data_IF_807470713719
#
_entry.id   IF_807470713719
#
_cell.length_a   1.000
_cell.length_b   1.000
_cell.length_c   1.000
_cell.angle_alpha   90.00
_cell.angle_beta   90.00
_cell.angle_gamma   90.00
#
_symmetry.space_group_name_H-M   'P 1'
#
loop_
_entity.id
_entity.type
_entity.pdbx_description
1 polymer ?
#
# COMPACT_ATOMS: atom_id res chain seq x y z
N UNK A 1 -23.05 -66.79 31.39
CA UNK A 1 -21.86 -66.06 31.88
C UNK A 1 -21.70 -64.70 31.13
N UNK A 2 -22.04 -63.60 31.82
CA UNK A 2 -22.31 -62.44 30.77
C UNK A 2 -21.05 -61.77 30.99
N UNK A 3 -20.34 -60.99 29.74
CA UNK A 3 -19.64 -59.66 30.31
C UNK A 3 -19.91 -59.35 28.79
N UNK A 4 -20.53 -58.17 28.79
CA UNK A 4 -20.93 -56.95 27.68
C UNK A 4 -19.94 -55.66 27.43
N UNK A 5 -19.26 -55.42 26.95
CA UNK A 5 -18.22 -54.35 26.77
C UNK A 5 -19.24 -52.97 26.28
N UNK A 6 -19.29 -52.44 27.31
CA UNK A 6 -19.72 -50.92 27.74
C UNK A 6 -18.83 -50.10 26.95
N UNK A 7 -18.49 -49.64 25.50
CA UNK A 7 -18.05 -48.48 24.47
C UNK A 7 -18.52 -46.82 25.48
N UNK A 8 -17.46 -46.44 26.18
CA UNK A 8 -17.19 -44.99 26.35
C UNK A 8 -17.42 -44.02 25.08
N UNK A 9 -18.17 -43.84 24.87
CA UNK A 9 -18.08 -42.25 23.77
C UNK A 9 -17.15 -41.06 24.56
N UNK A 10 -16.50 -40.71 24.46
CA UNK A 10 -15.91 -39.26 25.42
C UNK A 10 -16.05 -38.05 23.75
N UNK A 11 -17.12 -37.59 24.40
CA UNK A 11 -17.62 -36.26 23.60
C UNK A 11 -16.52 -35.19 23.60
N UNK A 12 -15.64 -35.00 23.15
CA UNK A 12 -14.92 -33.82 23.11
C UNK A 12 -15.05 -33.00 22.88
N UNK A 13 -15.98 -31.90 23.24
CA UNK A 13 -16.48 -30.52 23.01
C UNK A 13 -15.22 -29.64 23.43
N UNK A 14 -14.75 -29.06 22.18
CA UNK A 14 -13.67 -28.32 21.55
C UNK A 14 -14.52 -26.68 21.79
N UNK A 15 -14.19 -25.95 22.66
CA UNK A 15 -15.03 -24.74 22.25
C UNK A 15 -13.83 -24.02 21.93
N UNK A 16 -13.96 -23.66 20.48
CA UNK A 16 -13.24 -22.61 19.81
C UNK A 16 -12.97 -21.54 20.32
N UNK A 17 -12.24 -21.32 21.11
CA UNK A 17 -11.91 -19.53 21.83
C UNK A 17 -11.76 -18.59 20.53
N UNK A 18 -12.25 -18.09 19.58
CA UNK A 18 -12.31 -17.01 18.94
C UNK A 18 -11.94 -15.97 19.84
N UNK A 19 -10.23 -15.59 19.67
CA UNK A 19 -9.80 -14.75 20.30
C UNK A 19 -10.22 -13.54 18.98
N UNK A 20 -11.32 -12.65 19.61
CA UNK A 20 -11.09 -11.76 17.77
C UNK A 20 -9.88 -10.62 18.08
N UNK A 21 -9.01 -11.13 17.21
CA UNK A 21 -7.67 -10.13 17.09
C UNK A 21 -8.36 -8.86 16.90
N UNK A 22 -8.37 -7.76 17.70
CA UNK A 22 -8.65 -6.58 17.57
C UNK A 22 -7.53 -5.87 16.37
N UNK A 23 -8.45 -5.66 15.00
CA UNK A 23 -8.32 -5.21 13.92
C UNK A 23 -8.40 -3.99 14.55
N UNK A 24 -7.24 -2.67 14.78
CA UNK A 24 -7.35 -1.34 14.88
C UNK A 24 -7.91 -0.40 14.08
N UNK A 25 -9.06 -0.22 13.97
CA UNK A 25 -9.68 0.59 12.85
C UNK A 25 -8.12 2.04 12.33
N UNK A 26 -8.11 2.00 11.09
CA UNK A 26 -6.93 3.45 10.74
C UNK A 26 -8.14 4.31 10.04
N UNK A 27 -8.37 5.17 11.49
CA UNK A 27 -8.58 6.42 11.04
C UNK A 27 -7.99 7.06 10.33
N UNK A 28 -8.71 7.90 9.18
CA UNK A 28 -8.00 8.50 7.94
C UNK A 28 -8.61 10.27 8.57
N UNK A 29 -9.38 9.98 9.12
CA UNK A 29 -10.27 11.98 9.16
C UNK A 29 -8.99 12.87 9.91
N UNK A 30 -9.00 13.68 9.20
CA UNK A 30 -7.91 15.01 9.34
C UNK A 30 -7.02 14.81 8.81
N UNK A 31 -6.59 13.29 8.27
CA UNK A 31 -4.41 13.29 8.23
C UNK A 31 -4.69 13.96 6.05
N UNK A 32 -3.51 14.08 6.25
CA UNK A 32 -2.91 14.11 4.77
C UNK A 32 -3.64 13.07 3.98
N UNK A 33 -3.88 11.69 3.91
CA UNK A 33 -4.75 11.06 3.26
C UNK A 33 -5.87 11.45 2.32
N UNK A 34 -6.83 11.95 3.71
CA UNK A 34 -8.24 12.44 3.39
C UNK A 34 -8.06 14.21 2.57
N UNK A 35 -7.55 14.96 3.13
CA UNK A 35 -7.05 16.34 2.91
C UNK A 35 -6.82 15.97 1.58
N UNK A 36 -6.11 15.44 0.96
CA UNK A 36 -5.27 15.41 -0.92
C UNK A 36 -6.14 14.77 -1.55
N UNK A 37 -6.93 13.17 -1.08
CA UNK A 37 -7.76 12.48 -1.63
C UNK A 37 -9.24 13.36 -1.88
N UNK A 38 -9.23 14.06 -1.16
CA UNK A 38 -10.67 15.01 -1.68
C UNK A 38 -10.37 15.99 -2.40
N UNK A 39 -9.23 16.51 -2.39
CA UNK A 39 -8.63 17.85 -3.33
C UNK A 39 -8.79 17.42 -4.58
N UNK A 40 -8.12 16.21 -5.11
CA UNK A 40 -7.47 16.11 -6.21
C UNK A 40 -9.01 15.88 -7.48
N UNK A 41 -9.55 14.56 -6.77
CA UNK A 41 -11.07 14.39 -7.63
C UNK A 41 -11.94 13.37 -6.58
N UNK A 42 -11.80 13.86 -5.59
CA UNK A 42 -12.90 13.20 -4.27
C UNK A 42 -12.65 11.81 -4.24
N UNK A 43 -11.17 11.40 -4.28
CA UNK A 43 -11.08 9.67 -4.17
C UNK A 43 -11.05 9.79 -2.76
N UNK A 44 -11.75 7.92 -2.52
CA UNK A 44 -11.88 7.72 -1.00
C UNK A 44 -10.17 7.21 -0.43
N UNK A 45 -9.96 8.37 0.87
CA UNK A 45 -8.67 8.50 1.51
C UNK A 45 -8.17 7.15 1.64
N UNK A 46 -8.87 6.01 1.86
CA UNK A 46 -8.93 4.52 2.22
C UNK A 46 -8.29 3.96 0.95
N UNK A 47 -8.79 4.29 -0.09
CA UNK A 47 -8.08 3.73 -1.35
C UNK A 47 -6.57 4.15 -1.88
N UNK A 48 -6.68 5.32 -1.06
CA UNK A 48 -4.54 5.93 -1.58
C UNK A 48 -4.30 5.11 -0.38
N UNK A 49 -4.77 5.20 0.77
CA UNK A 49 -3.90 4.30 1.50
C UNK A 49 -3.75 3.19 1.43
N UNK A 50 -4.66 2.40 0.59
CA UNK A 50 -4.54 0.86 -0.18
C UNK A 50 -3.69 0.97 -1.32
N UNK A 51 -3.28 1.88 -2.14
CA UNK A 51 -2.26 2.00 -2.60
C UNK A 51 -0.95 1.79 -1.92
N UNK A 52 -0.64 2.72 -0.70
CA UNK A 52 0.24 2.55 0.04
C UNK A 52 0.77 1.40 0.69
N UNK A 53 -0.27 0.52 0.98
CA UNK A 53 0.24 -0.57 1.05
C UNK A 53 0.27 -1.51 0.54
N UNK A 54 0.17 -1.71 -0.89
CA UNK A 54 0.14 -2.62 -1.85
C UNK A 54 1.80 -2.27 -2.35
N UNK A 55 1.96 -0.85 -1.80
CA UNK A 55 3.64 -0.71 -2.67
C UNK A 55 4.48 -0.40 -1.63
N UNK A 56 4.88 0.00 -0.35
CA UNK A 56 5.35 0.28 0.50
C UNK A 56 5.35 -0.38 1.78
N UNK A 57 4.34 -1.96 2.16
CA UNK A 57 4.14 -2.40 3.50
C UNK A 57 5.49 -2.94 3.55
N UNK A 58 6.01 -2.55 4.95
CA UNK A 58 7.01 -2.87 5.56
C UNK A 58 5.82 -3.29 7.11
N UNK A 59 6.75 -4.41 7.59
CA UNK A 59 6.52 -5.33 8.79
C UNK A 59 7.04 -4.30 10.25
N UNK A 60 5.74 -3.65 10.22
CA UNK A 60 6.29 -1.83 11.26
C UNK A 60 6.50 -3.17 12.73
N UNK A 61 8.21 -2.71 13.15
CA UNK A 61 8.10 -3.76 14.38
C UNK A 61 7.47 -3.58 15.38
N UNK A 62 7.49 -5.07 16.13
CA UNK A 62 7.29 -5.39 17.61
C UNK A 62 5.83 -5.43 17.94
N UNK A 63 4.85 -5.18 16.88
CA UNK A 63 3.61 -5.60 17.09
C UNK A 63 2.98 -6.45 15.69
N UNK A 64 3.22 -7.25 15.26
CA UNK A 64 2.64 -7.43 14.02
C UNK A 64 2.15 -6.66 12.64
N UNK A 65 2.09 -5.36 12.90
CA UNK A 65 0.75 -4.56 12.30
C UNK A 65 1.88 -4.15 11.02
N UNK A 66 1.14 -3.93 9.54
CA UNK A 66 1.65 -3.90 8.48
C UNK A 66 1.13 -1.96 8.12
N UNK A 67 1.93 -1.48 8.13
CA UNK A 67 2.02 0.07 7.43
C UNK A 67 2.36 0.62 6.79
N UNK A 68 2.28 1.22 5.65
CA UNK A 68 3.53 1.94 4.44
C UNK A 68 4.78 2.35 5.32
N UNK A 69 5.77 2.02 4.37
CA UNK A 69 6.58 2.68 4.78
C UNK A 69 7.31 3.85 4.32
N UNK A 70 7.38 4.97 5.51
CA UNK A 70 7.63 6.38 4.68
C UNK A 70 8.53 6.88 3.76
N UNK A 71 9.84 5.66 3.70
CA UNK A 71 10.78 6.17 3.36
C UNK A 71 11.41 5.13 2.25
N UNK A 72 10.77 3.88 2.00
CA UNK A 72 11.02 3.26 1.22
C UNK A 72 11.47 3.63 0.46
N UNK A 73 12.61 2.87 -0.66
CA UNK A 73 13.06 2.82 -1.76
C UNK A 73 12.83 1.98 -2.88
N UNK A 74 13.06 1.93 -4.13
CA UNK A 74 12.96 0.81 -4.83
C UNK A 74 13.22 0.83 -6.53
N UNK A 75 14.47 0.17 -7.03
CA UNK A 75 14.96 0.42 -8.43
C UNK A 75 15.41 -1.09 -8.96
N UNK A 76 15.65 -1.19 -10.13
CA UNK A 76 15.81 -2.40 -10.56
C UNK A 76 17.06 -2.40 -10.59
N UNK A 77 18.04 -1.69 -10.10
CA UNK A 77 19.83 -1.64 -9.34
C UNK A 77 19.67 -2.30 -8.14
N UNK A 78 19.59 -1.76 -7.00
CA UNK A 78 19.40 -2.15 -5.94
C UNK A 78 18.21 -3.03 -4.93
N UNK A 79 17.11 -2.77 -5.72
CA UNK A 79 15.68 -3.58 -5.17
C UNK A 79 15.32 -3.04 -4.19
N UNK A 80 14.74 -3.03 -3.59
CA UNK A 80 13.65 -2.45 -2.26
C UNK A 80 14.38 -2.36 -0.90
N UNK A 81 14.74 -1.09 -0.39
CA UNK A 81 15.23 -0.71 0.47
C UNK A 81 14.09 -0.17 1.63
N UNK A 82 14.09 -0.14 2.98
CA UNK A 82 13.51 0.17 4.06
C UNK A 82 14.22 0.50 5.07
N UNK A 83 14.79 1.94 4.65
CA UNK A 83 15.37 2.82 5.65
C UNK A 83 14.64 3.68 6.95
N UNK A 84 14.91 3.41 8.43
CA UNK A 84 14.09 3.59 9.34
C UNK A 84 14.38 4.75 10.18
N UNK A 85 15.09 5.84 9.55
CA UNK A 85 15.31 7.17 9.36
C UNK A 85 15.51 8.10 8.17
N UNK A 86 15.00 9.56 8.18
CA UNK A 86 15.32 9.84 7.15
C UNK A 86 16.79 10.54 6.27
N UNK A 87 17.29 10.32 7.15
CA UNK A 87 19.14 10.36 7.24
C UNK A 87 19.57 9.68 6.43
N UNK A 88 18.67 8.50 6.84
CA UNK A 88 19.48 7.37 6.20
C UNK A 88 19.28 6.77 4.64
N UNK A 89 17.87 7.37 4.61
CA UNK A 89 16.68 7.45 3.15
C UNK A 89 17.15 8.79 2.27
N UNK A 90 17.98 9.85 3.18
CA UNK A 90 18.35 10.66 1.88
C UNK A 90 19.86 10.28 1.55
N UNK A 91 20.35 9.61 2.19
CA UNK A 91 22.05 9.29 1.49
C UNK A 91 21.83 8.10 0.96
N UNK A 92 20.67 7.29 0.79
CA UNK A 92 20.70 5.95 0.55
C UNK A 92 19.86 6.60 -1.29
N UNK A 93 18.69 7.31 -0.98
CA UNK A 93 18.54 7.97 -2.43
C UNK A 93 19.09 8.75 -3.41
N UNK A 94 20.26 9.26 -2.68
CA UNK A 94 21.06 9.93 -3.37
C UNK A 94 21.90 8.70 -4.35
N UNK A 95 22.36 7.60 -3.70
CA UNK A 95 22.59 6.31 -4.36
C UNK A 95 21.84 5.69 -5.33
N UNK A 96 20.77 5.86 -5.25
CA UNK A 96 19.32 5.19 -6.17
C UNK A 96 19.37 5.74 -7.67
N UNK A 97 19.33 7.51 -7.17
CA UNK A 97 18.79 8.52 -8.04
C UNK A 97 20.28 8.27 -9.16
N UNK A 98 21.49 7.81 -8.59
CA UNK A 98 22.39 8.15 -9.47
C UNK A 98 22.54 6.87 -10.37
N UNK A 99 22.28 5.75 -9.95
CA UNK A 99 21.89 4.33 -10.55
C UNK A 99 20.86 4.56 -11.67
N UNK A 100 19.60 5.44 -11.36
CA UNK A 100 18.73 5.69 -12.90
C UNK A 100 17.47 6.62 -11.93
N UNK A 101 17.15 6.88 -12.41
CA UNK A 101 15.72 8.00 -12.50
C UNK A 101 14.59 7.69 -12.60
N UNK A 102 14.66 6.10 -12.48
CA UNK A 102 13.70 5.08 -12.85
C UNK A 102 13.58 4.44 -11.33
N UNK A 103 13.36 5.29 -10.37
CA UNK A 103 13.31 4.61 -9.01
C UNK A 103 11.95 4.92 -8.13
N UNK A 104 11.39 4.29 -7.41
CA UNK A 104 10.12 5.01 -6.56
C UNK A 104 10.79 5.12 -5.19
N UNK A 105 10.16 5.98 -4.71
CA UNK A 105 10.55 6.80 -3.64
C UNK A 105 9.84 7.24 -2.54
N UNK A 106 9.09 7.19 -1.24
CA UNK A 106 8.48 7.06 -0.32
C UNK A 106 6.96 6.64 -0.16
N UNK A 107 6.30 7.08 0.67
CA UNK A 107 5.00 6.00 1.64
C UNK A 107 3.91 5.83 0.30
N UNK A 108 4.31 6.20 -0.95
CA UNK A 108 2.85 5.62 -1.80
C UNK A 108 3.86 5.31 -3.27
N UNK A 109 5.43 5.40 -2.76
CA UNK A 109 6.29 4.79 -4.52
C UNK A 109 6.24 5.62 -5.26
N UNK A 110 6.33 6.88 -5.08
CA UNK A 110 6.23 8.16 -6.26
C UNK A 110 7.35 7.90 -7.75
N UNK A 111 7.50 7.24 -8.08
CA UNK A 111 8.15 7.04 -9.39
C UNK A 111 9.31 8.30 -9.83
N UNK A 112 10.32 8.81 -9.68
CA UNK A 112 11.17 10.04 -9.87
C UNK A 112 11.16 10.22 -11.36
N UNK A 113 11.12 9.39 -12.61
CA UNK A 113 11.48 9.62 -13.91
C UNK A 113 10.23 10.16 -14.39
N UNK A 114 8.72 9.76 -13.66
CA UNK A 114 7.93 9.83 -14.00
C UNK A 114 7.01 10.84 -13.38
N UNK A 115 7.18 11.59 -12.14
CA UNK A 115 6.81 12.22 -11.41
C UNK A 115 7.45 13.23 -10.80
N UNK A 116 8.67 13.24 -10.94
CA UNK A 116 9.89 14.12 -10.21
C UNK A 116 9.62 16.26 -10.93
N UNK A 117 8.90 16.13 -11.80
CA UNK A 117 8.40 17.30 -12.03
C UNK A 117 7.42 18.01 -11.10
N UNK A 118 7.26 17.45 -9.88
CA UNK A 118 6.17 18.12 -9.20
C UNK A 118 6.84 18.15 -7.94
N UNK A 119 8.41 18.24 -7.80
CA UNK A 119 9.00 18.41 -6.60
C UNK A 119 10.28 19.45 -7.54
N UNK A 120 11.61 20.24 -6.52
CA UNK A 120 12.08 20.71 -7.42
C UNK A 120 13.51 19.94 -6.68
N UNK A 121 13.44 19.33 -5.85
CA UNK A 121 14.23 18.35 -5.58
C UNK A 121 13.69 16.58 -5.04
N UNK A 122 14.45 15.70 -5.33
CA UNK A 122 14.38 14.58 -4.93
C UNK A 122 13.76 14.15 -3.95
N UNK A 123 14.17 14.87 -2.80
CA UNK A 123 14.13 14.71 -1.09
C UNK A 123 13.29 15.00 -0.98
N UNK A 124 12.32 16.16 -1.67
CA UNK A 124 11.05 16.29 -1.46
C UNK A 124 10.22 15.10 -1.43
N UNK A 125 10.34 14.02 -2.33
CA UNK A 125 9.27 12.87 -2.04
C UNK A 125 9.76 11.92 -0.75
N UNK A 126 10.77 12.12 -0.07
CA UNK A 126 10.55 11.91 1.20
C UNK A 126 9.91 12.29 1.97
N UNK A 127 9.33 13.57 1.97
CA UNK A 127 7.79 13.76 3.29
C UNK A 127 6.53 13.25 2.63
N UNK A 128 6.45 13.24 3.82
CA UNK A 128 5.24 11.96 3.80
C UNK A 128 3.59 12.80 2.82
N UNK A 129 3.77 13.98 3.58
CA UNK A 129 2.21 15.00 3.05
C UNK A 129 2.95 15.17 1.46
N UNK A 130 3.91 15.27 0.86
CA UNK A 130 4.50 15.54 -0.64
C UNK A 130 3.96 14.55 -1.37
N UNK A 131 4.27 13.29 -0.71
CA UNK A 131 4.62 12.15 -1.69
C UNK A 131 2.93 11.97 -1.32
N UNK A 132 1.93 11.53 -0.63
CA UNK A 132 0.52 11.36 -0.49
C UNK A 132 0.02 12.91 -0.96
N UNK A 133 0.14 14.16 -1.51
CA UNK A 133 -0.47 14.68 -2.49
C UNK A 133 -0.09 14.84 -3.99
N UNK A 134 0.83 13.98 -4.27
CA UNK A 134 1.42 13.39 -5.35
C UNK A 134 0.69 12.40 -5.91
N UNK A 135 0.34 11.13 -4.78
CA UNK A 135 -0.08 10.19 -4.98
C UNK A 135 -1.33 10.11 -5.51
N UNK A 136 -2.15 11.51 -4.28
CA UNK A 136 -3.26 11.49 -4.87
C UNK A 136 -3.57 12.10 -6.66
N UNK A 137 -2.69 12.67 -6.45
CA UNK A 137 -2.70 13.47 -8.36
C UNK A 137 -2.53 12.29 -9.51
N UNK A 138 -1.27 11.43 -8.68
CA UNK A 138 -1.14 10.56 -10.16
C UNK A 138 -2.56 9.30 -9.84
N UNK A 139 -2.88 8.99 -8.89
CA UNK A 139 -3.83 7.65 -8.71
C UNK A 139 -5.62 8.68 -9.55
N UNK A 140 -5.49 10.00 -9.29
CA UNK A 140 -6.70 10.57 -10.29
C UNK A 140 -6.23 10.81 -11.47
N UNK A 141 -5.49 10.89 -11.95
CA UNK A 141 -5.44 11.20 -13.51
C UNK A 141 -4.98 9.73 -14.46
N UNK A 142 -4.92 8.59 -13.48
CA UNK A 142 -4.70 7.31 -14.29
C UNK A 142 -6.31 6.53 -13.91
N UNK A 143 -6.93 7.19 -13.23
CA UNK A 143 -8.55 6.73 -12.86
C UNK A 143 -9.46 7.53 -14.07
N UNK A 144 -9.08 8.77 -14.11
CA UNK A 144 -9.69 9.72 -14.83
C UNK A 144 -9.86 9.42 -16.30
N UNK A 145 -8.65 8.40 -16.87
CA UNK A 145 -7.50 8.15 -18.40
C UNK A 145 -8.54 6.82 -18.64
N UNK A 146 -8.82 5.95 -17.65
CA UNK A 146 -9.95 4.58 -17.95
C UNK A 146 -11.01 4.83 -17.00
N UNK A 147 -12.14 5.54 -17.62
CA UNK A 147 -13.22 6.03 -16.71
C UNK A 147 -14.19 4.23 -17.64
N UNK A 148 -15.14 3.55 -16.52
CA UNK A 148 -15.31 2.29 -16.17
C UNK A 148 -14.99 0.43 -16.48
N UNK A 149 -13.77 0.94 -16.22
CA UNK A 149 -12.85 -0.10 -15.70
C UNK A 149 -12.10 -0.07 -14.49
N UNK A 150 -12.74 -0.08 -13.38
CA UNK A 150 -11.91 0.53 -12.59
C UNK A 150 -10.58 -0.76 -11.82
N UNK A 151 -10.28 -1.24 -12.31
CA UNK A 151 -9.51 -2.57 -12.06
C UNK A 151 -8.09 -2.27 -13.19
N UNK A 152 -8.79 -2.02 -14.13
CA UNK A 152 -7.08 -1.10 -15.07
C UNK A 152 -6.85 -0.07 -14.82
N UNK A 153 -8.12 1.40 -14.13
CA UNK A 153 -7.69 2.70 -13.90
C UNK A 153 -6.93 2.58 -12.86
N UNK A 154 -7.19 1.77 -11.54
CA UNK A 154 -5.86 1.50 -10.78
C UNK A 154 -4.73 0.96 -10.80
N UNK A 155 -5.20 -0.06 -11.90
CA UNK A 155 -4.04 -0.63 -11.91
C UNK A 155 -2.66 0.35 -13.09
N UNK A 156 -3.39 1.48 -13.74
CA UNK A 156 -2.67 2.18 -14.49
C UNK A 156 -1.49 3.02 -13.39
N UNK A 157 -1.91 3.21 -12.04
CA UNK A 157 -0.50 3.33 -11.10
C UNK A 157 0.49 2.50 -11.56
N UNK A 158 0.48 1.48 -11.43
CA UNK A 158 1.74 0.68 -11.65
C UNK A 158 2.42 0.85 -12.79
N UNK A 159 1.34 0.45 -13.82
CA UNK A 159 1.60 0.69 -15.61
C UNK A 159 0.66 1.06 -16.49
N UNK A 160 1.03 1.68 -17.29
CA UNK A 160 -0.03 2.37 -18.30
C UNK A 160 0.81 1.82 -19.73
N UNK A 161 1.35 0.45 -19.71
CA UNK A 161 1.91 0.10 -20.93
C UNK A 161 0.95 -0.76 -21.19
N UNK A 162 0.35 -0.41 -22.40
CA UNK A 162 -0.37 -1.47 -22.99
C UNK A 162 -0.21 -3.05 -23.57
N UNK A 163 0.86 -3.40 -23.28
CA UNK A 163 1.45 -4.88 -23.21
C UNK A 163 1.49 -5.47 -22.37
N UNK A 164 1.46 -4.34 -21.43
CA UNK A 164 1.47 -5.17 -19.44
C UNK A 164 0.16 -5.19 -18.91
N UNK A 165 -1.14 -4.91 -19.76
CA UNK A 165 -1.86 -4.69 -19.31
C UNK A 165 -2.78 -5.90 -18.12
N UNK A 166 -2.20 -7.16 -17.99
CA UNK A 166 -2.28 -8.36 -16.96
C UNK A 166 -1.84 -7.60 -15.64
N UNK A 167 -0.43 -7.29 -15.54
CA UNK A 167 0.05 -6.76 -14.90
C UNK A 167 -0.42 -5.48 -14.27
N UNK A 168 -0.93 -5.05 -15.27
CA UNK A 168 -1.85 -3.87 -14.84
C UNK A 168 -3.20 -4.10 -13.63
N UNK A 169 -4.10 -5.35 -14.34
CA UNK A 169 -4.78 -5.82 -13.70
C UNK A 169 -4.88 -6.52 -12.47
N UNK A 170 -4.00 -7.36 -12.40
CA UNK A 170 -3.44 -7.51 -10.92
C UNK A 170 -3.23 -6.82 -9.95
N UNK A 171 -2.24 -5.97 -10.63
CA UNK A 171 -2.20 -4.80 -9.20
C UNK A 171 -3.45 -3.91 -9.12
N UNK A 172 -4.36 -3.83 -9.70
CA UNK A 172 -5.62 -3.11 -9.39
C UNK A 172 -6.58 -3.74 -8.70
N UNK A 173 -6.48 -4.92 -8.81
CA UNK A 173 -7.33 -6.27 -8.22
C UNK A 173 -6.90 -6.39 -6.61
N UNK A 174 -5.07 -6.08 -6.27
CA UNK A 174 -4.47 -6.28 -5.30
C UNK A 174 -4.81 -4.99 -4.36
N UNK A 175 -5.10 -3.83 -5.07
CA UNK A 175 -5.30 -2.69 -4.27
C UNK A 175 -6.77 -2.66 -3.87
N UNK A 176 -7.76 -3.06 -5.02
CA UNK A 176 -9.24 -3.26 -4.39
C UNK A 176 -9.23 -4.36 -3.39
N UNK A 177 -8.67 -5.49 -3.22
CA UNK A 177 -8.80 -6.01 -2.39
C UNK A 177 -8.37 -5.60 -0.67
N UNK A 178 -7.24 -4.79 -0.85
CA UNK A 178 -6.81 -4.12 0.02
C UNK A 178 -7.47 -3.13 0.73
N UNK A 179 -8.45 -1.79 0.04
CA UNK A 179 -9.34 -1.42 0.16
C UNK A 179 -10.69 -1.85 0.66
N UNK A 180 -11.07 -2.83 -0.09
CA UNK A 180 -11.93 -3.24 0.74
C UNK A 180 -11.85 -3.54 1.77
N UNK A 181 -11.09 -4.38 2.26
CA UNK A 181 -10.80 -4.63 3.86
C UNK A 181 -11.06 -3.63 4.67
N UNK A 182 -10.40 -2.31 4.20
CA UNK A 182 -9.98 -1.44 5.03
C UNK A 182 -11.39 -0.52 5.06
N UNK A 183 -12.15 -0.77 4.56
CA UNK A 183 -13.35 0.27 4.20
C UNK A 183 -14.66 -0.89 5.22
N UNK A 184 -14.20 -2.18 5.53
CA UNK A 184 -15.07 -2.79 5.69
C UNK A 184 -15.05 -2.92 7.53
N UNK A 185 -13.83 -2.31 7.86
CA UNK A 185 -13.38 -2.22 9.04
C UNK A 185 -13.30 -1.20 9.35
N UNK A 186 -13.87 -0.17 8.61
CA UNK A 186 -13.99 1.22 9.11
C UNK A 186 -15.59 1.35 10.04
#
# INVERSE_FOLDING_TARGET
>A
MQIATKSLVLALLCAAYCTSTNARLVDLRGTSWEKHSQKECGLDPYLLYAVALTESKNNAGTKGYVVPSPWALNNYVYGSYYPTSYEDAKRALARYLSATPVTDIGIVQINFRWNGQYVNHPEELLDVDTNIRIGAKTLCAVIKANPGDIELAIGGYNTQNPKLEGKAREYGQRVLRVWKRLIEND
#
